data_IF_072445106870
#
_entry.id   IF_072445106870
#
_cell.length_a   1.000
_cell.length_b   1.000
_cell.length_c   1.000
_cell.angle_alpha   90.00
_cell.angle_beta   90.00
_cell.angle_gamma   90.00
#
_symmetry.space_group_name_H-M   'P 1'
#
loop_
_entity.id
_entity.type
_entity.pdbx_description
1 polymer ?
#
# COMPACT_ATOMS: atom_id res chain seq x y z
N UNK A 1 3.96 5.01 -16.72
CA UNK A 1 3.32 4.01 -15.72
C UNK A 1 3.48 4.06 -13.74
N UNK A 2 3.59 4.75 -13.22
CA UNK A 2 3.87 4.39 -11.85
C UNK A 2 3.44 3.32 -10.67
N UNK A 3 3.85 2.15 -11.07
CA UNK A 3 4.00 1.08 -9.94
C UNK A 3 3.80 1.79 -7.64
N UNK A 4 3.09 1.04 -7.36
CA UNK A 4 2.76 1.14 -6.29
C UNK A 4 2.58 -0.17 -5.28
N UNK A 5 3.46 0.29 -4.14
CA UNK A 5 3.61 -0.76 -3.19
C UNK A 5 2.77 -1.11 -2.40
N UNK A 6 1.69 -1.68 -2.23
CA UNK A 6 0.49 -2.20 -1.65
C UNK A 6 0.54 -2.43 -0.55
N UNK A 7 1.65 -3.51 0.38
CA UNK A 7 1.92 -4.02 1.14
C UNK A 7 3.55 -4.17 1.67
N UNK A 8 4.23 -2.60 2.06
CA UNK A 8 5.95 -2.24 2.37
C UNK A 8 5.82 -3.42 3.79
N UNK A 9 6.62 -3.93 3.68
CA UNK A 9 7.39 -4.38 5.09
C UNK A 9 8.50 -3.11 5.79
N UNK A 10 9.31 -1.88 4.96
CA UNK A 10 9.44 -0.93 5.59
C UNK A 10 8.61 -0.07 6.63
N UNK A 11 8.57 -0.18 7.38
CA UNK A 11 7.97 1.00 8.76
C UNK A 11 8.86 2.27 9.11
N UNK A 12 7.70 2.98 9.12
CA UNK A 12 8.15 4.50 10.10
C UNK A 12 8.12 4.82 11.18
N UNK A 13 7.94 6.16 11.13
CA UNK A 13 7.47 6.84 12.76
C UNK A 13 6.78 8.24 12.35
N UNK A 14 6.21 8.77 13.60
CA UNK A 14 5.96 9.82 13.32
C UNK A 14 6.26 10.15 15.30
N UNK A 15 6.87 11.20 15.71
CA UNK A 15 6.80 11.47 16.84
C UNK A 15 7.21 12.81 17.36
N UNK A 16 6.84 13.86 18.32
CA UNK A 16 6.81 15.09 18.75
C UNK A 16 8.27 15.74 18.94
N UNK A 17 8.55 16.71 18.51
CA UNK A 17 9.43 16.99 18.52
C UNK A 17 9.97 17.75 20.38
N UNK A 18 9.02 18.17 20.37
CA UNK A 18 8.66 19.08 21.59
C UNK A 18 7.65 19.11 22.04
N UNK A 19 6.82 19.38 23.48
CA UNK A 19 5.95 20.01 24.10
C UNK A 19 5.05 20.71 23.70
N UNK A 20 5.16 21.58 22.75
CA UNK A 20 4.81 22.59 22.10
C UNK A 20 4.14 21.89 20.99
N UNK A 21 2.64 21.99 21.12
CA UNK A 21 1.90 21.65 19.77
C UNK A 21 2.19 22.41 18.35
N UNK A 22 2.45 23.68 18.11
CA UNK A 22 3.28 23.86 17.14
C UNK A 22 4.49 23.87 16.41
N UNK A 23 5.17 23.03 17.12
CA UNK A 23 6.55 22.87 16.42
C UNK A 23 6.28 21.21 16.07
N UNK A 24 6.88 21.72 14.25
CA UNK A 24 6.64 20.73 13.66
C UNK A 24 7.56 19.18 14.07
N UNK A 25 6.46 18.18 13.80
CA UNK A 25 7.02 16.72 14.37
C UNK A 25 7.93 16.38 13.36
N UNK A 26 8.83 15.19 14.29
CA UNK A 26 9.40 14.23 13.03
C UNK A 26 9.20 13.28 12.77
N UNK A 27 9.10 13.01 11.19
CA UNK A 27 8.17 11.99 10.58
C UNK A 27 9.60 11.59 9.83
N UNK A 28 9.56 10.07 10.05
CA UNK A 28 10.41 9.28 9.41
C UNK A 28 9.80 8.16 8.92
N UNK A 29 9.73 8.17 7.58
CA UNK A 29 8.67 7.24 7.02
C UNK A 29 9.54 5.85 6.64
N UNK A 30 10.83 6.24 6.59
CA UNK A 30 11.99 5.25 6.18
C UNK A 30 11.36 4.19 4.88
N UNK A 31 11.22 4.96 4.18
CA UNK A 31 10.99 4.36 2.90
C UNK A 31 11.93 3.07 2.00
N UNK A 32 11.78 1.94 1.55
CA UNK A 32 12.74 1.26 0.98
C UNK A 32 13.36 0.72 2.28
N UNK A 33 13.72 1.35 3.22
CA UNK A 33 14.87 0.06 4.09
C UNK A 33 14.95 -1.45 4.30
N UNK A 34 13.80 -1.99 3.87
CA UNK A 34 13.20 -3.23 3.62
C UNK A 34 13.94 -3.71 2.33
N UNK A 35 15.03 -4.42 2.47
CA UNK A 35 15.03 -5.09 0.55
C UNK A 35 14.34 -5.56 0.07
N UNK A 36 13.01 -6.42 0.52
CA UNK A 36 11.89 -6.57 -0.12
C UNK A 36 10.97 -5.48 -0.95
N UNK A 37 11.22 -4.85 -0.22
CA UNK A 37 10.21 -3.96 -0.81
C UNK A 37 10.99 -3.11 -1.91
N UNK A 38 12.45 -2.95 -2.20
CA UNK A 38 13.38 -2.72 -3.27
C UNK A 38 12.77 -4.28 -4.19
N UNK A 39 13.22 -5.01 -4.18
CA UNK A 39 12.57 -6.28 -4.94
C UNK A 39 11.74 -6.11 -5.81
N UNK A 40 10.51 -6.38 -4.51
CA UNK A 40 9.06 -5.73 -5.46
C UNK A 40 9.15 -5.11 -6.14
N UNK A 41 9.14 -3.72 -6.20
CA UNK A 41 9.15 -2.43 -6.70
C UNK A 41 9.99 -2.51 -8.27
N UNK A 42 11.29 -3.31 -8.36
CA UNK A 42 11.84 -3.75 -9.76
C UNK A 42 11.39 -4.30 -10.50
N UNK A 43 10.83 -5.69 -10.06
CA UNK A 43 9.66 -6.45 -10.62
C UNK A 43 8.34 -6.03 -11.14
N UNK A 44 7.44 -4.99 -10.49
CA UNK A 44 6.56 -4.24 -10.49
C UNK A 44 6.95 -3.05 -11.62
N UNK A 45 8.02 -2.61 -11.59
CA UNK A 45 8.52 -1.76 -13.18
C UNK A 45 8.98 -2.81 -14.45
N UNK A 46 9.38 -3.94 -14.03
CA UNK A 46 9.69 -5.14 -15.29
C UNK A 46 8.33 -5.44 -15.97
N UNK A 47 6.80 -5.21 -14.94
CA UNK A 47 5.88 -5.41 -15.08
C UNK A 47 5.72 -4.26 -16.45
N UNK A 48 5.30 -2.80 -15.57
CA UNK A 48 5.15 -2.05 -16.12
C UNK A 48 5.91 -1.68 -17.45
N UNK A 49 6.96 -1.82 -17.29
CA UNK A 49 7.59 -2.04 -19.25
C UNK A 49 7.03 -2.49 -19.70
N UNK A 50 6.65 -3.84 -19.36
CA UNK A 50 6.12 -4.80 -20.56
C UNK A 50 5.06 -4.22 -21.15
N UNK A 51 3.74 -3.87 -19.92
CA UNK A 51 2.59 -3.34 -20.55
C UNK A 51 2.82 -2.39 -21.18
N UNK A 52 3.74 -1.09 -21.49
CA UNK A 52 4.47 -0.08 -21.93
C UNK A 52 4.44 -0.83 -23.68
N UNK A 53 5.12 -1.92 -23.57
CA UNK A 53 5.62 -2.67 -24.97
C UNK A 53 4.64 -3.22 -25.78
N UNK A 54 3.28 -3.48 -24.63
CA UNK A 54 2.46 -4.08 -25.44
C UNK A 54 1.52 -3.43 -26.38
N UNK A 55 1.19 -4.31 -27.56
CA UNK A 55 0.41 -4.12 -28.88
C UNK A 55 -0.73 -2.94 -28.53
N UNK A 56 -1.66 -3.05 -27.40
CA UNK A 56 -2.18 -2.04 -27.73
C UNK A 56 -2.01 -0.70 -26.93
N UNK A 57 -0.89 -0.90 -26.68
CA UNK A 57 0.44 1.15 -25.89
C UNK A 57 0.97 1.24 -26.85
N UNK A 58 1.56 0.22 -28.02
CA UNK A 58 1.93 0.49 -28.91
C UNK A 58 1.71 1.43 -30.30
N UNK A 59 -0.02 0.66 -30.40
CA UNK A 59 -0.89 1.39 -31.58
C UNK A 59 -1.21 3.11 -30.59
N UNK A 60 -0.92 3.33 -29.38
CA UNK A 60 -1.02 4.32 -29.22
C UNK A 60 -0.28 5.65 -28.94
N UNK A 61 1.17 5.06 -29.45
CA UNK A 61 2.35 5.50 -29.82
C UNK A 61 3.30 5.63 -28.10
N UNK A 62 3.31 4.27 -27.55
CA UNK A 62 3.61 4.84 -26.16
C UNK A 62 5.58 4.38 -26.30
N UNK A 63 6.12 4.98 -25.65
CA UNK A 63 8.10 5.20 -25.66
C UNK A 63 8.08 5.33 -24.17
N UNK A 64 9.20 4.39 -23.82
CA UNK A 64 9.92 4.32 -21.93
C UNK A 64 10.57 5.64 -22.59
N UNK A 65 10.79 5.95 -21.50
CA UNK A 65 11.66 7.15 -21.51
C UNK A 65 13.28 6.53 -21.80
N UNK A 66 13.89 7.33 -22.84
CA UNK A 66 15.04 7.17 -22.93
C UNK A 66 16.55 7.50 -22.15
N UNK A 67 15.69 8.95 -21.25
CA UNK A 67 16.43 9.47 -20.53
C UNK A 67 17.21 8.72 -19.34
N UNK A 68 18.54 9.29 -18.67
CA UNK A 68 19.15 8.38 -17.38
C UNK A 68 18.55 9.22 -16.35
N UNK A 69 18.10 8.88 -15.16
CA UNK A 69 18.09 9.24 -13.78
C UNK A 69 18.94 10.11 -12.95
N UNK A 70 18.96 11.24 -13.10
CA UNK A 70 19.86 11.84 -12.08
C UNK A 70 20.75 11.15 -11.01
N UNK A 71 22.10 10.34 -10.86
CA UNK A 71 22.12 9.51 -9.78
C UNK A 71 22.29 8.34 -10.50
N UNK A 72 21.82 7.40 -11.04
CA UNK A 72 21.88 6.59 -11.80
C UNK A 72 22.47 5.66 -13.22
N UNK A 73 23.06 7.07 -13.31
CA UNK A 73 24.13 6.88 -14.47
C UNK A 73 25.21 5.67 -14.33
N UNK A 74 25.43 5.00 -13.68
CA UNK A 74 26.75 3.93 -13.46
C UNK A 74 25.82 2.46 -13.68
N UNK A 75 24.90 2.96 -13.97
CA UNK A 75 23.75 1.19 -14.21
C UNK A 75 23.20 1.16 -15.57
N UNK A 76 23.49 -0.12 -16.65
CA UNK A 76 22.20 -0.02 -17.92
C UNK A 76 20.76 0.04 -17.88
N UNK A 77 20.68 0.81 -18.71
CA UNK A 77 19.36 1.40 -18.67
C UNK A 77 18.30 0.62 -18.36
N UNK A 78 17.18 0.30 -17.48
CA UNK A 78 16.46 -0.35 -17.50
C UNK A 78 16.88 -2.11 -16.57
N UNK A 79 18.09 -2.03 -16.61
CA UNK A 79 18.74 -3.29 -15.80
C UNK A 79 18.46 -3.60 -13.92
N UNK A 80 17.71 -4.33 -13.88
CA UNK A 80 17.79 -4.65 -12.73
C UNK A 80 18.43 -3.60 -11.28
N UNK A 81 19.51 -2.93 -11.34
CA UNK A 81 20.45 -2.15 -10.68
C UNK A 81 20.12 -0.79 -11.10
N UNK A 82 19.85 -0.38 -12.47
CA UNK A 82 19.00 1.00 -12.68
C UNK A 82 17.93 1.18 -12.39
N UNK A 83 16.94 0.16 -11.99
CA UNK A 83 15.54 0.15 -11.57
C UNK A 83 15.69 0.24 -10.08
N UNK A 84 16.51 -0.25 -9.68
CA UNK A 84 16.52 -0.57 -8.32
C UNK A 84 17.13 0.95 -7.35
N UNK A 85 17.61 1.70 -8.64
CA UNK A 85 18.10 3.45 -8.50
C UNK A 85 17.31 3.97 -8.56
N UNK A 86 16.56 3.73 -9.60
CA UNK A 86 15.37 4.42 -10.15
C UNK A 86 14.23 4.84 -8.65
N UNK A 87 13.97 3.51 -8.22
CA UNK A 87 13.42 3.18 -7.14
C UNK A 87 13.62 4.07 -5.60
N UNK A 88 14.58 4.32 -5.41
CA UNK A 88 15.18 5.06 -4.77
C UNK A 88 15.29 6.68 -4.64
N UNK A 89 15.75 6.62 -5.98
CA UNK A 89 15.84 8.18 -6.57
C UNK A 89 14.06 8.82 -6.35
N UNK A 90 13.23 8.18 -7.02
CA UNK A 90 12.09 8.79 -7.21
C UNK A 90 10.86 8.51 -6.34
N UNK A 91 11.15 7.57 -5.23
CA UNK A 91 9.80 7.37 -4.69
C UNK A 91 9.54 8.14 -4.01
N UNK A 92 8.06 8.68 -3.73
CA UNK A 92 7.51 9.62 -3.39
C UNK A 92 6.14 8.71 -2.61
N UNK A 93 5.54 9.50 -1.31
CA UNK A 93 4.42 9.25 -0.83
C UNK A 93 2.92 9.36 -1.51
N UNK A 94 2.12 8.79 -1.71
CA UNK A 94 1.16 8.49 -2.39
C UNK A 94 -0.21 9.06 -1.41
N UNK A 95 0.15 9.48 -0.66
CA UNK A 95 -0.21 10.10 0.63
C UNK A 95 -1.58 8.86 1.82
N UNK A 96 -0.85 7.70 1.85
CA UNK A 96 -1.75 6.95 3.13
C UNK A 96 -1.25 6.58 3.98
N UNK A 97 -0.59 7.21 4.56
CA UNK A 97 0.05 6.97 6.22
C UNK A 97 -1.04 6.01 6.82
N UNK A 98 -0.75 5.20 7.54
CA UNK A 98 -1.59 4.09 8.43
C UNK A 98 -0.58 3.93 9.90
N UNK A 99 -1.15 3.34 10.99
CA UNK A 99 -0.86 2.70 11.82
C UNK A 99 -0.02 2.87 13.12
N UNK A 100 0.39 4.06 12.88
CA UNK A 100 0.59 5.37 14.26
C UNK A 100 0.00 5.20 15.50
N UNK A 101 -1.22 4.51 15.30
CA UNK A 101 -2.47 4.13 16.54
C UNK A 101 -2.53 2.71 16.49
N UNK A 102 -1.73 1.87 15.86
CA UNK A 102 -2.41 0.64 15.91
C UNK A 102 -2.91 -0.43 16.48
N UNK A 103 -4.54 -0.84 15.77
CA UNK A 103 -5.54 -1.73 16.54
C UNK A 103 -5.10 -2.76 16.98
N UNK A 104 -4.85 -3.45 18.31
CA UNK A 104 -4.62 -4.77 18.14
C UNK A 104 -4.97 -5.46 19.32
N UNK A 105 -4.68 -6.79 20.28
CA UNK A 105 -4.43 -7.27 21.58
C UNK A 105 -3.94 -6.11 22.67
N UNK A 106 -4.50 -6.23 23.67
CA UNK A 106 -4.22 -5.14 25.16
C UNK A 106 -2.49 -5.57 24.94
N UNK A 107 -2.04 -6.94 25.32
CA UNK A 107 -0.97 -7.96 25.48
C UNK A 107 0.20 -7.41 24.42
N UNK A 108 -0.58 -6.65 22.94
CA UNK A 108 1.21 -6.79 22.06
C UNK A 108 1.02 -5.19 22.60
N UNK A 109 2.72 -4.94 22.56
CA UNK A 109 3.27 -3.97 23.39
C UNK A 109 3.06 -2.53 22.33
N UNK A 110 2.40 -3.21 20.72
CA UNK A 110 2.97 -1.88 19.64
C UNK A 110 1.25 -1.82 19.63
N UNK A 111 0.25 -1.88 20.52
CA UNK A 111 -1.45 -1.66 19.92
C UNK A 111 -1.11 -0.40 20.77
N UNK A 112 -2.24 0.38 20.27
CA UNK A 112 -2.85 1.72 21.13
C UNK A 112 -4.38 1.98 21.37
N UNK A 113 -4.73 1.11 20.79
CA UNK A 113 -6.14 1.14 20.76
C UNK A 113 -6.69 -0.44 20.65
N UNK A 114 -7.68 -0.86 21.21
CA UNK A 114 -8.30 -2.07 21.12
C UNK A 114 -9.22 -2.21 20.00
N UNK A 115 -10.22 -3.61 19.59
CA UNK A 115 -11.01 -3.35 18.61
C UNK A 115 -12.10 -2.71 18.73
N UNK A 116 -12.62 -1.85 19.59
CA UNK A 116 -13.58 -1.58 20.27
C UNK A 116 -12.89 -0.04 19.87
N UNK A 117 -11.92 0.28 19.53
CA UNK A 117 -11.44 2.00 18.93
C UNK A 117 -11.00 2.54 20.31
N UNK A 118 -10.95 1.76 21.71
CA UNK A 118 -10.66 2.14 22.93
C UNK A 118 -8.98 2.60 23.20
N UNK A 119 -8.15 3.65 23.57
CA UNK A 119 -7.33 4.14 23.78
C UNK A 119 -6.56 3.02 25.45
N UNK A 120 -5.92 1.85 25.08
CA UNK A 120 -5.25 1.46 26.20
C UNK A 120 -4.47 2.31 27.06
N UNK A 121 -4.36 1.44 28.58
CA UNK A 121 -3.08 1.78 29.39
C UNK A 121 -3.73 2.52 30.28
N UNK A 122 -5.18 2.34 30.46
CA UNK A 122 -6.51 3.19 31.51
C UNK A 122 -7.13 4.29 31.24
N UNK A 123 -6.80 4.57 29.90
CA UNK A 123 -7.40 5.85 29.66
C UNK A 123 -9.15 5.63 29.40
N UNK A 124 -10.43 6.38 29.78
CA UNK A 124 -11.21 6.28 29.70
C UNK A 124 -11.67 7.56 28.75
N UNK A 125 -12.81 7.36 28.29
CA UNK A 125 -13.66 7.93 27.17
C UNK A 125 -12.96 8.29 25.92
N UNK A 126 -11.77 7.52 25.79
CA UNK A 126 -11.14 7.94 24.42
C UNK A 126 -11.09 7.11 23.52
N UNK A 127 -11.09 7.67 22.16
CA UNK A 127 -10.93 6.44 20.98
C UNK A 127 -10.37 7.37 19.59
N UNK A 128 -9.79 6.86 18.92
CA UNK A 128 -9.28 7.31 17.69
C UNK A 128 -10.12 6.17 16.52
N UNK A 129 -10.31 6.99 15.61
CA UNK A 129 -10.96 6.39 14.10
C UNK A 129 -10.80 6.89 13.19
N UNK A 130 -9.27 7.17 12.72
CA UNK A 130 -8.95 7.11 11.53
C UNK A 130 -8.21 6.55 10.79
N UNK A 131 -7.40 6.73 9.95
CA UNK A 131 -5.96 5.73 9.53
C UNK A 131 -4.78 5.49 10.22
N UNK A 132 -4.96 5.94 11.21
CA UNK A 132 -3.65 5.16 12.05
C UNK A 132 -3.67 4.25 12.71
N UNK A 133 -5.06 3.39 12.79
CA UNK A 133 -5.64 2.54 13.68
C UNK A 133 -5.41 1.35 12.55
N UNK A 134 -5.00 1.17 11.57
CA UNK A 134 -5.41 0.29 10.92
C UNK A 134 -3.68 -0.75 10.91
N UNK A 135 -4.01 -2.15 11.61
CA UNK A 135 -2.26 -2.59 12.11
C UNK A 135 -1.35 -2.82 11.00
N UNK A 136 -1.69 -2.80 9.61
CA UNK A 136 -0.67 -2.41 8.50
C UNK A 136 -1.75 -1.64 7.07
N UNK A 137 -0.85 -1.55 6.20
CA UNK A 137 -1.16 -0.76 5.13
C UNK A 137 -2.50 -1.59 4.34
N UNK A 138 -3.66 -0.82 4.14
CA UNK A 138 -4.65 -1.33 3.18
C UNK A 138 -4.15 -1.56 2.01
N UNK A 139 -4.68 -2.42 1.38
CA UNK A 139 -4.09 -3.01 -0.53
C UNK A 139 -5.51 -2.29 -1.32
N UNK A 140 -5.50 -0.74 -0.97
CA UNK A 140 -6.61 0.11 -2.02
C UNK A 140 -5.92 1.45 -1.26
N UNK A 141 -6.47 2.42 -1.92
CA UNK A 141 -6.48 3.88 -1.21
C UNK A 141 -7.88 3.70 -0.22
N UNK A 142 -6.98 4.67 1.23
CA UNK A 142 -7.07 4.98 2.33
C UNK A 142 -8.74 5.13 2.79
N UNK A 143 -9.19 5.72 1.75
CA UNK A 143 -10.29 6.92 1.88
C UNK A 143 -11.53 6.01 2.40
N UNK A 144 -11.92 5.11 1.58
CA UNK A 144 -12.54 4.07 1.66
C UNK A 144 -13.09 3.09 3.24
N UNK A 145 -11.64 2.90 3.63
CA UNK A 145 -11.53 2.22 4.91
C UNK A 145 -11.81 3.18 5.74
N UNK A 146 -11.30 4.23 5.92
CA UNK A 146 -11.10 5.35 7.09
C UNK A 146 -12.60 5.61 6.75
N UNK A 147 -13.63 5.97 6.04
CA UNK A 147 -14.96 6.11 6.63
C UNK A 147 -15.69 5.40 7.10
N UNK A 148 -14.92 4.11 6.72
CA UNK A 148 -16.11 2.58 6.98
C UNK A 148 -15.61 2.68 8.27
N UNK A 149 -14.40 2.64 9.01
CA UNK A 149 -14.18 3.02 10.64
C UNK A 149 -14.62 3.83 11.40
N UNK A 150 -15.14 4.75 10.36
CA UNK A 150 -15.53 6.20 10.97
C UNK A 150 -17.16 6.13 11.41
N UNK A 151 -17.65 5.27 10.10
CA UNK A 151 -19.10 5.00 10.08
C UNK A 151 -19.52 3.79 11.46
N UNK A 152 -18.51 2.86 11.18
CA UNK A 152 -18.50 2.07 12.51
C UNK A 152 -18.38 2.68 14.10
N UNK A 153 -17.72 3.43 14.22
CA UNK A 153 -17.52 4.02 15.83
C UNK A 153 -18.70 4.73 16.39
N UNK A 154 -19.10 5.59 14.90
CA UNK A 154 -20.81 6.38 15.27
C UNK A 154 -21.72 5.40 15.67
N UNK A 155 -21.66 4.13 15.51
CA UNK A 155 -22.82 3.33 15.45
C UNK A 155 -22.26 2.38 16.80
N UNK A 156 -20.96 2.16 17.21
CA UNK A 156 -20.93 2.24 18.81
C UNK A 156 -21.35 3.11 19.53
N UNK A 157 -21.18 4.30 19.11
CA UNK A 157 -21.50 5.27 20.46
C UNK A 157 -22.80 5.78 20.43
N UNK A 158 -23.42 5.84 19.29
CA UNK A 158 -25.30 5.49 18.72
C UNK A 158 -26.11 4.40 19.85
N UNK A 159 -25.09 3.54 20.32
CA UNK A 159 -25.72 1.42 20.53
C UNK A 159 -26.29 1.11 19.66
N UNK A 160 -26.18 1.53 18.59
CA UNK A 160 -26.43 0.86 17.26
C UNK A 160 -25.64 -0.62 16.89
N UNK A 161 -26.65 -2.14 17.59
CA UNK A 161 -26.05 -2.94 17.31
C UNK A 161 -26.42 -2.95 15.76
N UNK A 162 -24.92 -3.29 14.34
CA UNK A 162 -24.73 -3.97 13.23
C UNK A 162 -25.44 -5.42 13.53
N UNK A 163 -26.67 -5.49 12.63
CA UNK A 163 -27.20 -6.99 12.91
C UNK A 163 -25.84 -7.90 12.44
N UNK A 164 -25.89 -8.98 12.92
CA UNK A 164 -24.95 -9.81 12.59
C UNK A 164 -25.00 -9.68 11.23
N UNK A 165 -24.12 -9.41 10.14
CA UNK A 165 -24.53 -9.95 8.81
C UNK A 165 -24.11 -11.39 9.23
N UNK A 166 -25.51 -12.58 9.14
CA UNK A 166 -24.82 -13.82 7.97
C UNK A 166 -24.96 -13.31 6.17
N UNK A 167 -23.59 -13.44 6.99
CA UNK A 167 -23.06 -14.00 5.67
C UNK A 167 -23.87 -14.31 4.59
N UNK A 168 -24.11 -14.59 3.35
CA UNK A 168 -24.84 -15.91 2.96
C UNK A 168 -23.82 -16.47 2.82
N UNK A 169 -23.15 -17.61 2.90
CA UNK A 169 -22.23 -18.61 2.71
C UNK A 169 -22.45 -19.05 1.58
N UNK A 170 -22.75 -18.45 0.29
CA UNK A 170 -23.52 -18.85 -0.87
C UNK A 170 -23.30 -17.99 -2.29
N UNK A 171 -22.47 -16.85 -2.25
CA UNK A 171 -22.39 -15.50 -3.09
C UNK A 171 -20.38 -15.20 -3.11
N UNK A 172 -19.80 -15.70 -2.57
CA UNK A 172 -18.68 -15.93 -2.67
C UNK A 172 -18.20 -16.80 -4.27
N UNK A 173 -18.49 -16.44 -5.02
CA UNK A 173 -18.01 -16.60 -6.39
C UNK A 173 -16.59 -16.03 -7.15
N UNK A 174 -15.30 -17.32 -6.23
CA UNK A 174 -14.11 -16.73 -6.14
C UNK A 174 -14.12 -16.22 -7.47
N UNK A 175 -13.42 -15.23 -8.28
CA UNK A 175 -13.02 -14.55 -9.39
C UNK A 175 -12.07 -15.31 -9.41
N UNK A 176 -11.88 -16.93 -10.22
CA UNK A 176 -10.66 -17.41 -10.00
C UNK A 176 -10.13 -16.81 -11.95
N UNK A 177 -9.32 -16.07 -11.61
CA UNK A 177 -8.48 -15.81 -13.53
C UNK A 177 -8.04 -17.01 -13.03
N UNK A 178 -8.42 -18.08 -13.83
CA UNK A 178 -7.20 -18.83 -14.47
C UNK A 178 -5.98 -17.84 -15.29
N UNK A 179 -5.15 -17.62 -14.89
CA UNK A 179 -4.29 -16.97 -15.51
C UNK A 179 -3.64 -18.60 -15.40
N UNK A 180 -3.71 -19.20 -16.40
CA UNK A 180 -2.74 -20.12 -17.00
C UNK A 180 -1.55 -19.20 -17.40
N UNK A 181 -0.49 -19.14 -16.90
CA UNK A 181 0.84 -17.98 -17.24
C UNK A 181 1.02 -18.66 -18.97
N UNK A 182 1.07 -19.83 -19.18
CA UNK A 182 1.27 -20.00 -20.46
C UNK A 182 0.36 -20.02 -21.41
N UNK A 183 -1.13 -19.74 -21.56
CA UNK A 183 -1.65 -19.75 -22.21
C UNK A 183 -1.57 -17.75 -22.95
N UNK A 184 -1.08 -17.09 -22.23
CA UNK A 184 -0.97 -16.06 -22.84
C UNK A 184 0.46 -15.72 -24.02
N UNK A 185 1.21 -17.07 -23.74
CA UNK A 185 2.59 -17.22 -24.34
C UNK A 185 2.04 -17.84 -25.70
N UNK A 186 0.79 -18.65 -26.02
CA UNK A 186 1.06 -19.72 -27.28
C UNK A 186 -0.31 -19.11 -27.87
N UNK A 187 -0.94 -18.07 -27.85
CA UNK A 187 -1.54 -17.09 -28.52
C UNK A 187 -0.63 -16.01 -29.32
N UNK A 188 0.69 -16.03 -29.24
CA UNK A 188 1.71 -15.10 -29.97
C UNK A 188 2.62 -15.90 -31.03
N UNK A 189 2.07 -17.77 -31.33
CA UNK A 189 2.21 -18.40 -31.92
C UNK A 189 1.78 -18.75 -33.06
N UNK A 190 -0.18 -17.95 -33.23
CA UNK A 190 -0.64 -18.17 -34.28
C UNK A 190 -1.03 -17.19 -35.01
N UNK A 191 -0.69 -16.10 -34.74
CA UNK A 191 -0.84 -14.88 -35.59
C UNK A 191 0.65 -14.82 -36.72
N UNK A 192 1.54 -15.73 -36.78
CA UNK A 192 2.88 -15.27 -37.34
C UNK A 192 2.75 -16.55 -38.45
N UNK A 193 1.40 -16.93 -38.79
CA UNK A 193 1.13 -18.19 -40.21
C UNK A 193 0.32 -17.30 -41.35
#
# INVERSE_FOLDING_TARGET
MFPVLLRPKSTGYIKLRSASAYDPPIIEPRYLTDPHDIKTMVEAMKITIKVGHSPPMRRLGSRLIDKVVPGCEGYKLYSDKYLACLARTLTHTIYHPVGTCKMGAADDPTSVVDPQLRVLGGVKGLRVADGSIFPSLIGGNTNAPIIMVAERLADMIKGKRLPAKSLPHSHYKPYTYDLDYNDVLDRNERDER
#
